data_IF_277741359539
#
_entry.id   IF_277741359539
#
_cell.length_a   1.000
_cell.length_b   1.000
_cell.length_c   1.000
_cell.angle_alpha   90.00
_cell.angle_beta   90.00
_cell.angle_gamma   90.00
#
_symmetry.space_group_name_H-M   'P 1'
#
loop_
_entity.id
_entity.type
_entity.pdbx_description
1 polymer ?
#
# COMPACT_ATOMS: atom_id res chain seq x y z
N UNK A 1 -4.80 -37.05 28.76
CA UNK A 1 -5.96 -37.27 28.56
C UNK A 1 -6.76 -36.86 27.42
N UNK A 2 -7.02 -37.35 26.17
CA UNK A 2 -8.14 -36.99 24.97
C UNK A 2 -9.20 -37.24 25.65
N UNK A 3 -10.37 -36.40 24.88
CA UNK A 3 -10.90 -36.23 23.46
C UNK A 3 -11.96 -35.35 23.75
N UNK A 4 -12.15 -34.13 22.84
CA UNK A 4 -13.65 -34.06 21.85
C UNK A 4 -14.89 -33.59 22.56
N UNK A 5 -15.77 -33.32 21.29
CA UNK A 5 -17.12 -33.08 21.09
C UNK A 5 -17.99 -31.67 21.84
N UNK A 6 -18.32 -31.53 21.35
CA UNK A 6 -19.94 -30.68 20.80
C UNK A 6 -21.03 -31.62 21.38
N UNK A 7 -21.96 -31.50 21.93
CA UNK A 7 -23.40 -31.10 20.88
C UNK A 7 -23.82 -30.34 21.18
N UNK A 8 -24.87 -28.82 20.79
CA UNK A 8 -26.01 -29.27 20.03
C UNK A 8 -27.33 -29.60 20.77
N UNK A 9 -28.01 -28.63 20.56
CA UNK A 9 -29.58 -29.06 20.62
C UNK A 9 -30.14 -28.86 22.24
N UNK A 10 -31.58 -28.58 22.77
CA UNK A 10 -32.49 -28.07 21.92
C UNK A 10 -33.68 -27.38 22.72
N UNK A 11 -34.57 -27.05 22.66
CA UNK A 11 -35.91 -26.85 22.76
C UNK A 11 -36.48 -27.01 24.03
N UNK A 12 -37.99 -25.94 24.22
CA UNK A 12 -39.17 -26.71 25.27
C UNK A 12 -39.20 -26.26 26.33
N UNK A 13 -40.09 -26.32 27.25
CA UNK A 13 -41.45 -25.38 27.07
C UNK A 13 -41.69 -25.61 28.55
N UNK A 14 -42.29 -24.94 29.35
CA UNK A 14 -43.21 -25.01 30.79
C UNK A 14 -43.63 -23.92 30.72
N UNK A 15 -44.64 -23.15 30.72
CA UNK A 15 -45.68 -23.23 31.34
C UNK A 15 -46.17 -22.89 32.54
N UNK A 16 -46.58 -22.03 33.31
CA UNK A 16 -47.06 -21.43 34.22
C UNK A 16 -47.41 -19.96 34.28
N UNK A 17 -48.64 -19.44 34.78
CA UNK A 17 -49.75 -19.24 35.19
C UNK A 17 -50.53 -18.24 34.91
N UNK A 18 -51.65 -18.27 35.12
CA UNK A 18 -53.25 -17.66 34.55
C UNK A 18 -53.23 -16.21 35.57
N UNK A 19 -54.26 -15.47 35.09
CA UNK A 19 -55.12 -14.35 35.05
C UNK A 19 -54.71 -13.55 35.47
N UNK A 20 -55.78 -12.73 34.08
CA UNK A 20 -55.99 -10.84 35.05
C UNK A 20 -56.51 -10.03 33.47
N UNK A 21 -57.23 -10.12 33.19
CA UNK A 21 -57.82 -8.80 32.32
C UNK A 21 -58.01 -7.57 33.25
N UNK A 22 -57.53 -6.62 32.16
CA UNK A 22 -57.53 -5.29 31.93
C UNK A 22 -57.27 -4.03 31.32
N UNK A 23 -58.19 -3.39 30.81
CA UNK A 23 -58.87 -2.76 29.91
C UNK A 23 -57.76 -2.32 28.99
N UNK A 24 -58.14 -1.67 27.38
CA UNK A 24 -57.44 -1.05 26.99
C UNK A 24 -58.18 0.61 27.34
N UNK A 25 -56.98 1.82 27.05
CA UNK A 25 -57.76 2.83 27.29
C UNK A 25 -57.12 3.74 26.04
N UNK A 26 -57.89 3.62 24.81
CA UNK A 26 -57.83 4.76 23.98
C UNK A 26 -58.02 5.79 24.92
N UNK A 27 -56.86 6.87 24.73
CA UNK A 27 -57.08 8.49 24.07
C UNK A 27 -56.26 9.39 24.21
N UNK A 28 -55.34 10.10 23.06
CA UNK A 28 -54.92 11.07 23.36
C UNK A 28 -53.73 10.95 23.88
N UNK A 29 -52.69 11.37 23.37
CA UNK A 29 -51.99 13.43 23.19
C UNK A 29 -50.59 13.16 22.06
N UNK A 30 -50.39 13.83 21.11
CA UNK A 30 -49.26 14.39 20.27
C UNK A 30 -47.90 13.90 21.39
N UNK A 31 -46.76 13.40 21.43
CA UNK A 31 -45.70 13.71 22.00
C UNK A 31 -44.66 13.81 20.44
N UNK A 32 -44.59 14.78 19.65
CA UNK A 32 -43.29 14.48 18.82
C UNK A 32 -42.22 14.69 19.86
N UNK A 33 -41.78 13.53 19.68
CA UNK A 33 -40.60 13.16 20.79
C UNK A 33 -39.24 14.02 19.25
N UNK A 34 -39.11 15.26 19.81
CA UNK A 34 -37.98 15.76 19.32
C UNK A 34 -37.15 15.64 20.32
N UNK A 35 -36.05 14.50 19.46
CA UNK A 35 -35.04 14.28 20.36
C UNK A 35 -34.18 15.26 19.89
N UNK A 36 -34.19 16.41 20.71
CA UNK A 36 -32.95 17.33 20.81
C UNK A 36 -31.79 16.89 20.71
N UNK A 37 -31.16 16.25 19.64
CA UNK A 37 -29.45 16.11 19.88
C UNK A 37 -28.76 17.17 20.49
N UNK A 38 -28.63 17.01 22.05
CA UNK A 38 -27.54 17.71 22.68
C UNK A 38 -26.73 17.27 22.49
N UNK A 39 -25.32 17.94 21.34
CA UNK A 39 -24.28 17.20 20.89
C UNK A 39 -23.62 17.70 22.10
N UNK A 40 -22.35 17.07 23.01
CA UNK A 40 -21.72 17.24 24.04
C UNK A 40 -20.88 18.54 23.42
N UNK A 41 -20.52 19.62 24.83
CA UNK A 41 -19.06 20.44 24.09
C UNK A 41 -17.75 19.68 23.74
N UNK A 42 -18.10 18.57 23.97
CA UNK A 42 -16.40 17.59 23.68
C UNK A 42 -16.34 17.18 22.20
N UNK A 43 -17.72 16.46 21.86
CA UNK A 43 -18.05 16.07 20.52
C UNK A 43 -18.00 17.33 19.34
N UNK A 44 -18.40 18.75 19.81
CA UNK A 44 -18.36 19.93 18.95
C UNK A 44 -17.06 20.48 19.23
N UNK A 45 -16.16 20.12 20.23
CA UNK A 45 -14.52 20.16 20.22
C UNK A 45 -13.87 19.32 18.96
N UNK A 46 -14.58 17.85 19.08
CA UNK A 46 -13.57 16.90 18.71
C UNK A 46 -14.23 17.24 16.88
N UNK A 47 -15.53 17.95 16.97
CA UNK A 47 -15.77 18.06 15.02
C UNK A 47 -15.31 19.24 14.65
N UNK A 48 -14.63 20.54 15.43
CA UNK A 48 -14.24 21.50 14.69
C UNK A 48 -12.66 21.22 14.73
N UNK A 49 -11.74 20.74 15.79
CA UNK A 49 -10.62 20.01 15.07
C UNK A 49 -10.82 19.36 14.10
N UNK A 50 -11.42 18.43 13.86
CA UNK A 50 -10.85 17.25 12.66
C UNK A 50 -11.53 18.41 11.38
N UNK A 51 -12.50 19.80 11.54
CA UNK A 51 -12.83 20.52 9.86
C UNK A 51 -11.71 21.34 10.22
N UNK A 52 -10.96 21.63 11.46
CA UNK A 52 -9.71 22.79 11.12
C UNK A 52 -8.49 21.78 10.27
N UNK A 53 -8.46 20.70 10.66
CA UNK A 53 -7.12 19.99 10.33
C UNK A 53 -7.20 19.82 8.53
N UNK A 54 -8.58 19.66 8.40
CA UNK A 54 -9.47 19.59 7.07
C UNK A 54 -8.99 20.92 6.12
N UNK A 55 -8.89 21.82 6.95
CA UNK A 55 -8.65 23.13 6.33
C UNK A 55 -6.85 23.61 6.04
N UNK A 56 -6.71 22.99 6.68
CA UNK A 56 -4.74 23.07 6.57
C UNK A 56 -4.24 22.71 5.65
N UNK A 57 -4.01 23.99 4.86
CA UNK A 57 -3.03 23.95 3.52
C UNK A 57 -1.47 23.39 3.75
N UNK A 58 -0.87 22.38 2.96
CA UNK A 58 0.55 21.29 3.21
C UNK A 58 0.68 21.71 2.07
N UNK A 59 1.83 22.78 1.85
CA UNK A 59 2.89 23.32 0.80
C UNK A 59 3.69 22.67 0.47
N UNK A 60 4.28 21.87 1.66
CA UNK A 60 5.70 21.25 1.83
C UNK A 60 5.32 19.56 2.84
N UNK A 61 6.08 18.71 2.23
CA UNK A 61 5.60 17.22 2.24
C UNK A 61 7.33 16.63 2.82
N UNK A 62 7.57 15.87 3.37
CA UNK A 62 8.53 14.89 3.69
C UNK A 62 7.62 13.53 3.36
N UNK A 63 8.55 12.78 2.51
CA UNK A 63 7.99 11.48 2.11
C UNK A 63 9.49 9.90 2.37
N UNK A 64 9.01 9.06 2.41
CA UNK A 64 9.94 8.44 2.23
C UNK A 64 10.03 6.93 1.12
N UNK A 65 10.13 6.99 -0.03
CA UNK A 65 9.91 6.06 -0.52
C UNK A 65 10.50 4.47 -0.87
N UNK A 66 10.52 3.75 -0.96
CA UNK A 66 10.81 2.36 -1.07
C UNK A 66 10.10 1.70 -2.69
N UNK A 67 10.72 1.71 -3.18
CA UNK A 67 10.29 1.33 -4.77
C UNK A 67 10.16 -0.60 -4.82
N UNK A 68 9.28 -1.30 -5.45
CA UNK A 68 8.96 -2.73 -5.31
C UNK A 68 10.32 -3.30 -5.84
N UNK A 69 10.58 -4.15 -4.69
CA UNK A 69 11.65 -5.36 -5.12
C UNK A 69 11.51 -6.02 -6.21
N UNK A 70 11.93 -6.55 -6.82
CA UNK A 70 12.20 -7.27 -7.75
C UNK A 70 11.91 -8.64 -7.61
N UNK A 71 11.13 -9.78 -8.21
CA UNK A 71 11.08 -10.68 -7.84
C UNK A 71 11.98 -12.15 -8.04
N UNK A 72 12.11 -13.09 -7.68
CA UNK A 72 13.37 -14.07 -7.39
C UNK A 72 13.39 -14.64 -8.52
N UNK A 73 14.24 -14.55 -8.64
CA UNK A 73 14.58 -15.91 -9.95
C UNK A 73 14.20 -17.49 -9.50
N UNK A 74 13.62 -18.63 -9.88
CA UNK A 74 13.33 -20.03 -9.31
C UNK A 74 14.28 -20.63 -9.78
N UNK A 75 14.86 -21.63 -8.76
CA UNK A 75 15.42 -22.72 -9.31
C UNK A 75 14.41 -24.01 -9.36
N UNK A 76 14.38 -24.76 -10.70
CA UNK A 76 13.23 -25.86 -10.61
C UNK A 76 14.14 -26.44 -11.95
N UNK A 77 13.70 -28.02 -11.56
CA UNK A 77 14.08 -28.68 -12.93
C UNK A 77 12.98 -29.87 -13.65
N UNK A 78 12.47 -30.00 -14.93
CA UNK A 78 11.54 -30.62 -15.49
C UNK A 78 12.76 -32.17 -15.61
N UNK A 79 11.95 -33.25 -15.50
CA UNK A 79 12.28 -34.08 -16.13
C UNK A 79 11.92 -35.22 -17.38
N UNK A 80 12.61 -35.07 -18.05
CA UNK A 80 11.62 -36.08 -19.27
C UNK A 80 11.81 -37.20 -18.93
N UNK A 81 10.67 -38.08 -19.90
CA UNK A 81 10.86 -39.42 -20.29
C UNK A 81 11.62 -40.87 -19.47
N UNK A 82 13.13 -40.08 -20.20
CA UNK A 82 14.19 -40.65 -20.01
C UNK A 82 14.71 -40.51 -18.48
N UNK A 83 14.12 -39.75 -17.84
CA UNK A 83 14.86 -39.56 -16.32
C UNK A 83 15.50 -38.33 -16.74
N UNK A 84 15.67 -37.59 -17.29
CA UNK A 84 16.86 -36.54 -17.91
C UNK A 84 16.64 -35.25 -17.50
N UNK A 85 16.94 -34.53 -16.34
CA UNK A 85 16.72 -33.60 -15.47
C UNK A 85 16.95 -32.52 -16.56
N UNK A 86 16.10 -31.09 -16.63
CA UNK A 86 16.74 -29.61 -17.53
C UNK A 86 16.34 -28.95 -16.50
N UNK A 87 16.94 -27.40 -16.43
CA UNK A 87 16.41 -26.39 -15.79
C UNK A 87 15.26 -25.64 -16.29
N UNK A 88 14.24 -25.59 -15.52
CA UNK A 88 13.09 -24.98 -16.24
C UNK A 88 12.62 -23.97 -15.28
N UNK A 89 13.41 -23.09 -14.65
CA UNK A 89 13.35 -22.26 -13.44
C UNK A 89 13.37 -20.57 -14.00
N UNK A 90 13.07 -19.89 -14.00
CA UNK A 90 12.71 -18.96 -14.55
C UNK A 90 12.97 -17.29 -13.74
N UNK A 91 13.40 -15.84 -15.01
CA UNK A 91 13.13 -15.16 -13.83
C UNK A 91 11.95 -14.46 -13.10
N UNK A 92 12.28 -13.75 -12.05
CA UNK A 92 11.62 -13.14 -11.31
C UNK A 92 11.19 -11.63 -11.95
N UNK A 93 9.83 -11.03 -11.90
CA UNK A 93 9.85 -9.87 -12.57
C UNK A 93 10.38 -8.73 -11.94
N UNK A 94 10.26 -7.63 -12.58
CA UNK A 94 10.68 -6.37 -12.05
C UNK A 94 9.50 -5.72 -10.73
N UNK A 95 10.44 -4.62 -10.07
CA UNK A 95 9.89 -4.36 -9.01
C UNK A 95 8.71 -3.05 -9.46
N UNK A 96 7.94 -2.38 -9.19
CA UNK A 96 6.69 -1.50 -9.91
C UNK A 96 7.93 -0.18 -9.23
N UNK A 97 7.76 1.04 -10.37
CA UNK A 97 8.55 2.33 -9.98
C UNK A 97 8.18 3.06 -8.84
N UNK A 98 8.45 4.33 -8.22
CA UNK A 98 7.38 4.97 -7.57
C UNK A 98 7.33 6.16 -8.50
N UNK A 99 6.33 6.67 -8.88
CA UNK A 99 5.77 7.72 -9.98
C UNK A 99 5.49 9.14 -9.35
N UNK A 100 6.18 10.15 -9.38
CA UNK A 100 5.27 11.48 -9.04
C UNK A 100 4.52 11.62 -9.83
N UNK A 101 3.06 12.16 -10.55
CA UNK A 101 2.48 13.12 -11.47
C UNK A 101 1.88 13.95 -10.99
N UNK A 102 2.09 15.09 -11.74
CA UNK A 102 1.66 16.48 -11.54
C UNK A 102 -0.03 16.37 -12.18
N UNK A 103 -1.08 16.85 -11.07
CA UNK A 103 -2.27 16.85 -11.39
C UNK A 103 -2.90 18.33 -11.49
N UNK A 104 -3.68 18.91 -11.86
CA UNK A 104 -4.09 20.08 -11.91
C UNK A 104 -5.71 19.81 -10.76
N UNK A 105 -6.20 18.71 -10.78
CA UNK A 105 -7.35 18.65 -9.81
C UNK A 105 -6.26 18.03 -8.32
N UNK A 106 -5.09 18.04 -7.72
CA UNK A 106 -4.66 18.07 -6.78
C UNK A 106 -4.34 19.83 -6.38
N UNK A 107 -4.55 20.14 -5.19
CA UNK A 107 -4.05 21.50 -5.01
C UNK A 107 -3.42 21.33 -3.60
N UNK A 108 -3.01 20.44 -2.90
CA UNK A 108 -2.10 20.75 -1.69
C UNK A 108 -1.72 19.39 -1.50
N UNK A 109 -0.40 19.37 -0.99
CA UNK A 109 0.64 17.93 -0.39
C UNK A 109 0.36 17.65 0.83
N UNK A 110 -0.83 16.86 0.81
CA UNK A 110 -1.38 16.10 1.77
C UNK A 110 -0.96 14.58 1.10
N UNK A 111 -0.91 13.77 2.25
CA UNK A 111 -0.73 12.52 2.06
C UNK A 111 -1.10 11.78 3.35
N UNK A 112 -1.97 10.58 3.13
CA UNK A 112 -2.19 9.92 4.35
C UNK A 112 -1.06 9.27 5.06
N UNK A 113 -0.12 8.89 4.05
CA UNK A 113 1.15 8.16 4.99
C UNK A 113 2.38 8.48 4.37
N UNK A 114 3.47 8.57 5.13
CA UNK A 114 4.91 9.57 4.86
C UNK A 114 5.27 8.08 4.17
N UNK A 115 5.04 7.14 4.28
CA UNK A 115 6.27 5.99 3.46
C UNK A 115 5.01 5.53 2.88
N UNK A 116 5.55 5.68 1.29
CA UNK A 116 5.24 5.00 0.30
C UNK A 116 5.94 3.66 -0.53
N UNK A 117 5.21 2.44 -0.45
CA UNK A 117 5.91 1.41 -0.87
C UNK A 117 5.40 1.52 -2.36
N UNK A 118 6.32 0.42 -3.16
CA UNK A 118 6.19 -0.01 -4.08
C UNK A 118 5.61 -1.32 -4.35
N UNK A 119 5.11 -1.71 -5.65
CA UNK A 119 4.31 -3.04 -5.80
C UNK A 119 5.89 -3.78 -5.79
N UNK A 120 5.87 -5.24 -5.57
CA UNK A 120 7.00 -6.18 -5.30
C UNK A 120 6.56 -6.91 -7.20
N UNK A 121 7.70 -7.04 -7.85
CA UNK A 121 7.51 -8.11 -8.89
C UNK A 121 7.64 -9.52 -8.17
N UNK A 122 6.84 -10.17 -9.00
CA UNK A 122 6.28 -11.90 -8.94
C UNK A 122 7.68 -12.57 -8.83
N UNK A 123 7.75 -13.59 -8.26
CA UNK A 123 9.02 -14.37 -8.12
C UNK A 123 9.01 -15.01 -9.87
N UNK A 124 9.84 -16.18 -10.38
CA UNK A 124 9.96 -16.81 -11.36
C UNK A 124 9.36 -17.79 -10.84
N UNK A 125 8.88 -19.05 -11.63
CA UNK A 125 8.17 -20.34 -11.09
C UNK A 125 8.77 -21.62 -11.85
N UNK A 126 8.33 -22.49 -12.06
CA UNK A 126 8.85 -23.50 -12.45
C UNK A 126 8.03 -23.84 -13.90
N UNK A 127 8.49 -24.62 -14.80
CA UNK A 127 7.69 -25.24 -16.20
C UNK A 127 7.67 -23.85 -17.08
N UNK A 128 9.12 -23.34 -17.46
CA UNK A 128 9.32 -22.21 -17.83
C UNK A 128 8.17 -20.62 -17.85
N UNK A 129 7.94 -20.77 -16.43
CA UNK A 129 6.67 -19.72 -16.16
C UNK A 129 7.98 -18.17 -15.26
N UNK A 130 7.85 -17.08 -15.95
CA UNK A 130 8.26 -16.13 -15.81
C UNK A 130 7.24 -14.98 -14.65
N UNK A 131 8.26 -14.88 -13.77
CA UNK A 131 7.43 -13.16 -12.83
C UNK A 131 7.14 -12.32 -13.91
N UNK A 132 5.58 -12.32 -13.30
CA UNK A 132 4.93 -11.32 -13.76
C UNK A 132 5.52 -9.55 -12.90
N UNK A 133 6.14 -8.71 -13.92
CA UNK A 133 6.43 -7.67 -13.56
C UNK A 133 5.53 -6.61 -12.97
N UNK A 134 5.79 -5.71 -11.20
CA UNK A 134 4.54 -4.70 -10.38
C UNK A 134 4.15 -3.54 -11.49
N UNK A 135 3.20 -3.27 -11.02
CA UNK A 135 2.37 -2.02 -11.47
C UNK A 135 3.11 -0.67 -10.76
N UNK A 136 3.26 0.08 -11.53
CA UNK A 136 4.11 1.23 -11.24
C UNK A 136 3.10 2.01 -10.21
N UNK A 137 3.62 2.86 -8.86
CA UNK A 137 2.64 3.30 -8.11
C UNK A 137 2.48 4.83 -8.33
N UNK A 138 1.92 5.16 -8.47
CA UNK A 138 1.61 6.69 -9.05
C UNK A 138 1.23 7.49 -8.32
N UNK A 139 2.01 8.83 -7.27
CA UNK A 139 1.71 9.49 -6.75
C UNK A 139 1.09 10.77 -7.10
N UNK A 140 -0.22 11.28 -7.32
CA UNK A 140 -0.56 12.25 -7.64
C UNK A 140 0.03 13.54 -7.00
N UNK A 141 0.35 14.78 -7.65
CA UNK A 141 1.11 15.91 -6.98
C UNK A 141 0.32 16.91 -7.43
N UNK A 142 0.27 18.24 -6.73
CA UNK A 142 0.37 19.57 -7.55
C UNK A 142 1.13 19.77 -8.53
N UNK A 143 0.46 20.50 -9.61
CA UNK A 143 1.36 21.51 -10.84
C UNK A 143 2.11 22.52 -9.92
N UNK A 144 3.64 22.59 -10.33
CA UNK A 144 3.94 23.06 -9.59
C UNK A 144 5.09 22.49 -8.66
N UNK A 145 5.57 21.72 -8.43
CA UNK A 145 5.52 20.74 -7.36
C UNK A 145 7.29 20.34 -7.56
N UNK A 146 7.68 21.04 -6.89
CA UNK A 146 9.28 20.66 -6.59
C UNK A 146 9.83 19.24 -5.92
N UNK A 147 10.09 18.50 -6.35
CA UNK A 147 10.65 16.93 -6.01
C UNK A 147 12.22 17.59 -5.69
N UNK A 148 12.76 16.87 -4.51
CA UNK A 148 14.38 17.44 -3.48
C UNK A 148 14.47 16.13 -2.97
N UNK A 149 16.00 15.85 -2.72
CA UNK A 149 16.64 14.97 -2.29
C UNK A 149 16.41 15.02 -0.89
N UNK A 150 16.70 14.07 0.40
CA UNK A 150 16.47 14.26 1.66
C UNK A 150 18.14 13.71 2.12
N UNK A 151 19.06 14.17 2.35
CA UNK A 151 20.45 13.14 3.04
C UNK A 151 19.81 13.80 4.65
N UNK A 152 20.35 12.14 5.32
CA UNK A 152 19.88 12.15 6.61
C UNK A 152 21.32 12.18 7.17
N UNK A 153 21.97 13.17 8.09
CA UNK A 153 22.64 12.80 8.65
C UNK A 153 22.53 12.14 10.01
N UNK A 154 23.10 10.46 10.10
CA UNK A 154 23.51 9.58 11.08
C UNK A 154 23.59 9.77 12.26
N UNK A 155 24.07 10.94 12.75
CA UNK A 155 24.91 11.30 14.12
C UNK A 155 23.90 12.46 14.80
N UNK A 156 23.43 13.01 13.81
CA UNK A 156 22.65 14.39 14.58
C UNK A 156 21.01 14.48 14.16
N UNK A 157 20.79 13.15 13.60
CA UNK A 157 19.35 12.82 13.17
C UNK A 157 18.45 14.27 12.26
N UNK A 158 19.21 15.21 11.81
CA UNK A 158 18.99 16.31 11.17
C UNK A 158 18.60 15.40 9.49
N UNK A 159 17.81 16.61 8.68
CA UNK A 159 17.40 16.38 7.61
C UNK A 159 18.01 17.43 7.20
N UNK A 160 18.79 17.22 5.63
CA UNK A 160 19.29 18.41 5.20
C UNK A 160 18.85 18.26 4.12
N UNK A 161 17.96 19.17 2.93
CA UNK A 161 17.61 19.14 1.64
C UNK A 161 18.94 19.43 1.24
N UNK A 162 18.98 18.82 -0.26
CA UNK A 162 20.32 18.55 -1.05
C UNK A 162 19.93 19.35 -2.60
N UNK A 163 19.61 17.79 -2.98
CA UNK A 163 19.85 18.40 -4.88
C UNK A 163 18.09 18.29 -5.18
N UNK A 164 17.48 19.12 -6.07
CA UNK A 164 16.22 19.18 -7.15
C UNK A 164 16.65 18.34 -7.99
N UNK A 165 15.70 17.24 -7.96
CA UNK A 165 15.65 15.89 -8.51
C UNK A 165 14.79 16.21 -10.03
N UNK A 166 13.56 17.16 -9.87
CA UNK A 166 12.57 17.14 -10.76
C UNK A 166 11.64 18.48 -10.78
N UNK A 167 11.24 19.24 -11.39
CA UNK A 167 10.48 20.24 -11.42
C UNK A 167 8.85 20.08 -12.17
N UNK A 168 8.14 19.58 -11.29
CA UNK A 168 6.98 19.35 -12.33
C UNK A 168 5.40 20.38 -12.79
N UNK A 169 5.87 21.02 -13.32
CA UNK A 169 5.45 22.61 -13.83
C UNK A 169 4.07 22.39 -14.61
N UNK A 170 4.13 20.93 -15.18
CA UNK A 170 2.86 20.81 -16.15
C UNK A 170 2.14 20.33 -15.78
N UNK A 171 0.72 19.87 -16.40
CA UNK A 171 0.19 18.88 -15.87
C UNK A 171 0.08 17.86 -16.70
N UNK A 172 0.26 16.61 -16.18
CA UNK A 172 0.24 15.59 -16.39
C UNK A 172 1.98 14.63 -16.32
N UNK A 173 2.79 16.03 -16.01
CA UNK A 173 4.49 16.07 -15.89
C UNK A 173 4.35 14.66 -14.94
N UNK A 174 5.05 14.20 -15.37
CA UNK A 174 5.75 12.75 -14.88
C UNK A 174 7.09 12.73 -14.75
N UNK A 175 7.53 11.76 -13.01
CA UNK A 175 8.96 11.75 -12.50
C UNK A 175 9.39 10.60 -11.88
N UNK A 176 9.98 9.86 -12.23
CA UNK A 176 10.42 8.72 -11.47
C UNK A 176 11.28 9.04 -10.43
N UNK A 177 10.29 8.99 -9.17
CA UNK A 177 11.09 9.31 -7.71
C UNK A 177 11.78 8.17 -7.35
N UNK A 178 11.32 7.14 -7.57
CA UNK A 178 12.25 5.66 -7.05
C UNK A 178 12.18 4.62 -7.94
N UNK A 179 13.35 3.87 -8.88
CA UNK A 179 13.34 2.98 -9.56
C UNK A 179 13.23 1.71 -8.68
N UNK A 180 12.10 0.35 -9.52
CA UNK A 180 12.41 -0.31 -8.75
C UNK A 180 13.28 -1.67 -9.00
N UNK A 181 13.30 -2.14 -8.12
CA UNK A 181 14.82 -3.20 -8.37
C UNK A 181 14.55 -4.19 -9.26
N UNK A 182 15.15 -5.25 -10.04
CA UNK A 182 15.23 -5.76 -11.47
C UNK A 182 14.84 -7.24 -10.74
N UNK A 183 14.16 -7.87 -12.12
CA UNK A 183 13.91 -9.44 -11.62
C UNK A 183 15.20 -10.30 -11.34
N UNK A 184 15.21 -11.13 -10.60
CA UNK A 184 16.31 -12.23 -9.84
C UNK A 184 16.24 -12.86 -11.16
N UNK A 185 17.52 -13.74 -11.40
CA UNK A 185 17.57 -14.41 -12.49
C UNK A 185 17.36 -16.46 -11.87
N UNK A 186 16.27 -17.31 -12.77
CA UNK A 186 16.53 -18.59 -12.93
C UNK A 186 17.61 -19.51 -13.21
N UNK A 187 17.55 -20.22 -12.67
CA UNK A 187 18.63 -21.27 -13.21
C UNK A 187 18.47 -21.57 -14.59
N UNK A 188 17.87 -21.28 -15.72
CA UNK A 188 17.23 -21.71 -17.19
C UNK A 188 18.18 -20.42 -17.55
N UNK A 189 18.49 -19.08 -16.75
CA UNK A 189 19.76 -17.95 -17.67
C UNK A 189 21.16 -18.74 -17.77
N UNK A 190 21.04 -19.61 -16.65
CA UNK A 190 22.88 -20.15 -16.44
C UNK A 190 22.92 -20.92 -17.32
N UNK A 191 22.11 -21.63 -18.22
CA UNK A 191 22.22 -23.13 -18.64
C UNK A 191 23.34 -22.95 -20.15
N UNK A 192 24.17 -23.53 -19.85
CA UNK A 192 25.63 -23.42 -20.70
C UNK A 192 25.72 -24.67 -21.44
N UNK A 193 26.27 -25.06 -22.62
CA UNK A 193 26.54 -26.25 -23.36
C UNK A 193 27.03 -27.43 -22.32
N UNK A 194 28.23 -26.89 -21.80
CA UNK A 194 28.67 -27.97 -20.62
C UNK A 194 28.30 -27.94 -19.29
N UNK A 195 27.46 -27.02 -18.82
CA UNK A 195 26.35 -26.63 -17.42
C UNK A 195 25.22 -26.69 -17.98
N UNK A 196 24.40 -28.21 -18.15
CA UNK A 196 23.16 -28.13 -18.35
C UNK A 196 22.25 -28.36 -17.11
N UNK A 197 22.55 -28.49 -16.51
CA UNK A 197 21.59 -28.04 -14.77
C UNK A 197 22.52 -27.15 -14.03
N UNK A 198 22.42 -26.48 -13.99
CA UNK A 198 22.65 -24.81 -12.80
C UNK A 198 21.42 -25.43 -12.03
N UNK A 199 22.58 -25.36 -10.66
CA UNK A 199 21.41 -25.70 -9.59
C UNK A 199 21.42 -24.41 -8.46
N UNK A 200 21.68 -23.12 -8.97
CA UNK A 200 21.84 -22.05 -8.46
C UNK A 200 20.68 -20.71 -9.09
N UNK A 201 20.46 -19.77 -8.64
CA UNK A 201 19.82 -18.81 -8.72
C UNK A 201 19.92 -17.50 -8.62
N UNK A 202 19.73 -16.35 -8.82
CA UNK A 202 19.92 -14.85 -8.50
C UNK A 202 18.78 -14.56 -7.90
N UNK A 203 18.38 -13.79 -7.01
CA UNK A 203 17.49 -13.20 -5.67
C UNK A 203 16.91 -11.75 -6.87
N UNK A 204 15.96 -11.34 -6.82
CA UNK A 204 15.68 -10.09 -7.19
C UNK A 204 16.26 -9.31 -6.60
N UNK A 205 16.89 -7.72 -7.25
CA UNK A 205 17.21 -6.57 -6.66
C UNK A 205 16.12 -5.65 -5.56
N UNK A 206 17.09 -5.25 -4.63
CA UNK A 206 16.36 -4.29 -3.74
C UNK A 206 16.20 -3.07 -4.67
N UNK A 207 14.26 -2.38 -4.66
CA UNK A 207 13.91 -1.59 -5.26
C UNK A 207 14.71 -0.09 -4.35
N UNK A 208 14.85 0.95 -5.03
CA UNK A 208 15.30 2.24 -4.48
C UNK A 208 14.39 2.37 -3.35
N UNK A 209 15.47 3.04 -2.33
CA UNK A 209 14.66 3.50 -0.98
C UNK A 209 15.51 4.99 -0.52
N UNK A 210 14.63 5.86 -0.85
CA UNK A 210 15.34 7.45 -0.94
C UNK A 210 14.35 8.38 0.07
N UNK A 211 14.53 9.37 0.68
CA UNK A 211 13.67 10.29 0.94
C UNK A 211 13.64 11.49 0.16
N UNK A 212 12.39 12.36 0.00
CA UNK A 212 12.02 13.16 -0.72
C UNK A 212 11.18 14.37 -0.28
N UNK A 213 11.60 15.72 -0.35
CA UNK A 213 11.05 16.48 0.18
C UNK A 213 10.24 16.75 -1.18
N UNK A 214 9.17 17.45 -1.45
CA UNK A 214 8.15 17.73 -1.62
C UNK A 214 7.99 19.61 -1.62
N UNK A 215 7.95 20.44 -2.37
CA UNK A 215 7.81 21.85 -1.82
C UNK A 215 7.35 22.21 -3.36
N UNK A 216 5.90 22.84 -3.10
CA UNK A 216 4.97 23.71 -4.12
C UNK A 216 5.40 24.72 -4.64
N UNK A 217 6.04 25.51 -5.54
CA UNK A 217 6.30 26.86 -5.73
C UNK A 217 4.91 27.64 -5.73
N UNK A 218 5.08 28.67 -4.28
CA UNK A 218 4.09 29.82 -4.26
C UNK A 218 4.41 30.87 -5.71
N UNK A 219 2.81 31.26 -5.94
CA UNK A 219 3.01 32.21 -7.02
C UNK A 219 3.27 33.96 -5.81
N UNK A 220 3.86 33.61 -5.06
CA UNK A 220 3.81 34.93 -4.21
C UNK A 220 5.06 35.58 -4.49
N UNK A 221 5.42 36.52 -5.52
CA UNK A 221 6.30 37.41 -5.75
C UNK A 221 5.19 38.54 -6.16
#
# INVERSE_FOLDING_TARGET
TMALTRPQNCAKLGLGGIWGRARVPRYGSRALFLIRNQSTSSDKAKSTKNFKEKLRFFDRAFLRFRAGKGGDGHKSFISDRFGNKLADGERGGDGGNIVLRACKKIMNLRFDSYHIIGSNGENGGSNHKRGRKANDTTILVPVGTVAKTVERCLITKQRKIHQVLADLDEDGATFVAAQGGEGGLGNTSFRRGFRRRPDFRVDGHPGEQIEVFLELKSLAD
#
